data_IF_349588598632
#
_entry.id   IF_349588598632
#
_cell.length_a   1.000
_cell.length_b   1.000
_cell.length_c   1.000
_cell.angle_alpha   90.00
_cell.angle_beta   90.00
_cell.angle_gamma   90.00
#
_symmetry.space_group_name_H-M   'P 1'
#
loop_
_entity.id
_entity.type
_entity.pdbx_description
1 polymer ?
#
# COMPACT_ATOMS: atom_id res chain seq x y z
N UNK A 1 -36.56 46.19 -46.61
CA UNK A 1 -35.67 46.51 -48.17
C UNK A 1 -34.54 46.36 -48.11
N UNK A 2 -34.25 45.00 -49.47
CA UNK A 2 -32.98 44.53 -49.19
C UNK A 2 -31.98 45.23 -50.54
N UNK A 3 -31.05 44.52 -50.41
CA UNK A 3 -29.69 44.67 -51.44
C UNK A 3 -28.54 45.29 -51.42
N UNK A 4 -27.51 45.30 -51.92
CA UNK A 4 -26.74 44.20 -51.99
C UNK A 4 -24.96 44.51 -52.69
N UNK A 5 -24.51 43.28 -53.07
CA UNK A 5 -23.07 43.16 -53.41
C UNK A 5 -21.73 43.77 -52.59
N UNK A 6 -20.52 43.57 -53.06
CA UNK A 6 -20.22 41.94 -53.17
C UNK A 6 -18.76 41.80 -52.80
N UNK A 7 -18.08 41.01 -52.48
CA UNK A 7 -16.69 40.74 -52.78
C UNK A 7 -15.60 41.02 -53.97
N UNK A 8 -14.75 40.71 -53.59
CA UNK A 8 -13.97 39.51 -54.27
C UNK A 8 -12.62 39.35 -53.51
N UNK A 9 -12.28 37.44 -53.70
CA UNK A 9 -11.43 37.05 -53.23
C UNK A 9 -10.04 36.83 -54.37
N UNK A 10 -8.62 36.73 -53.42
CA UNK A 10 -7.85 35.92 -53.84
C UNK A 10 -6.31 35.91 -53.18
N UNK A 11 -5.86 35.36 -52.88
CA UNK A 11 -5.30 33.76 -53.05
C UNK A 11 -3.39 33.31 -52.34
N UNK A 12 -3.42 32.65 -51.27
CA UNK A 12 -2.10 31.59 -52.12
C UNK A 12 -1.00 32.22 -51.30
N UNK A 13 -0.47 31.17 -50.36
CA UNK A 13 0.94 29.83 -49.69
C UNK A 13 2.28 31.40 -49.14
N UNK A 14 2.42 30.18 -47.94
CA UNK A 14 3.78 29.81 -48.26
C UNK A 14 4.61 30.36 -46.80
N UNK A 15 5.12 29.56 -46.32
CA UNK A 15 6.32 30.21 -45.27
C UNK A 15 6.57 29.93 -43.93
N UNK A 16 7.19 28.63 -44.02
CA UNK A 16 7.78 27.70 -43.18
C UNK A 16 9.27 28.34 -42.44
N UNK A 17 9.64 28.07 -41.16
CA UNK A 17 10.86 28.18 -40.37
C UNK A 17 9.97 27.84 -38.93
N UNK A 18 10.50 26.50 -38.42
CA UNK A 18 12.31 26.13 -38.51
C UNK A 18 12.85 27.05 -37.42
N UNK A 19 12.25 26.82 -35.70
CA UNK A 19 13.13 26.95 -34.77
C UNK A 19 13.51 25.75 -33.99
N UNK A 20 14.99 25.25 -34.40
CA UNK A 20 16.04 24.06 -33.59
C UNK A 20 16.15 24.96 -31.98
N UNK A 21 16.24 23.78 -30.73
CA UNK A 21 16.80 24.20 -29.68
C UNK A 21 15.89 23.67 -28.49
N UNK A 22 16.32 23.23 -27.35
CA UNK A 22 17.93 22.47 -27.09
C UNK A 22 17.33 21.14 -26.45
N UNK A 23 17.88 20.03 -26.74
CA UNK A 23 17.27 18.59 -25.84
C UNK A 23 18.56 18.83 -24.55
N UNK A 24 17.27 19.13 -23.47
CA UNK A 24 17.51 18.69 -22.01
C UNK A 24 17.74 17.10 -21.85
N UNK A 25 18.83 16.66 -21.71
CA UNK A 25 18.88 15.66 -21.12
C UNK A 25 18.03 15.44 -19.42
N UNK A 26 17.19 14.64 -19.33
CA UNK A 26 16.49 14.45 -17.49
C UNK A 26 16.53 13.34 -17.65
N UNK A 27 17.11 12.27 -17.05
CA UNK A 27 17.37 11.01 -16.77
C UNK A 27 16.49 10.80 -15.98
N UNK A 28 15.80 9.47 -15.62
CA UNK A 28 15.30 8.70 -14.70
C UNK A 28 14.07 9.25 -13.97
N UNK A 29 13.36 10.14 -14.45
CA UNK A 29 11.96 10.45 -13.37
C UNK A 29 10.76 9.67 -14.19
N UNK A 30 11.00 8.33 -14.29
CA UNK A 30 9.79 7.45 -14.40
C UNK A 30 9.43 6.45 -14.01
N UNK A 31 9.34 6.66 -12.30
CA UNK A 31 8.77 5.65 -11.82
C UNK A 31 7.29 5.76 -11.13
N UNK A 32 6.29 6.75 -11.58
CA UNK A 32 4.92 7.07 -10.99
C UNK A 32 4.31 7.54 -12.14
N UNK A 33 4.76 8.50 -13.43
CA UNK A 33 3.72 9.05 -13.92
C UNK A 33 4.50 8.48 -15.71
N UNK A 34 3.60 7.37 -16.00
CA UNK A 34 2.16 7.92 -17.22
C UNK A 34 1.26 6.59 -16.88
N UNK A 35 0.20 6.88 -16.27
CA UNK A 35 -1.14 5.92 -16.45
C UNK A 35 -2.54 6.73 -16.47
N UNK A 36 -2.36 7.63 -17.22
CA UNK A 36 -3.66 9.15 -17.20
C UNK A 36 -4.02 9.17 -18.64
N UNK A 37 -4.12 8.14 -19.70
CA UNK A 37 -4.30 8.73 -21.19
C UNK A 37 -5.52 8.22 -21.04
N UNK A 38 -6.34 9.01 -20.98
CA UNK A 38 -8.02 8.90 -21.73
C UNK A 38 -8.36 7.67 -22.56
N UNK A 39 -9.55 7.05 -21.35
CA UNK A 39 -10.46 6.05 -22.44
C UNK A 39 -12.04 6.81 -22.08
N UNK A 40 -12.61 6.32 -23.30
CA UNK A 40 -14.13 7.17 -23.16
C UNK A 40 -14.92 7.25 -21.93
N UNK A 41 -15.97 8.16 -22.01
CA UNK A 41 -16.41 8.55 -20.80
C UNK A 41 -17.56 8.09 -20.94
N UNK A 42 -17.90 6.70 -20.60
CA UNK A 42 -19.26 5.93 -20.07
C UNK A 42 -19.07 5.98 -18.89
N UNK A 43 -20.09 5.80 -17.64
CA UNK A 43 -20.28 5.98 -16.70
C UNK A 43 -19.36 4.97 -15.57
N UNK A 44 -18.45 4.89 -15.66
CA UNK A 44 -17.29 4.13 -14.87
C UNK A 44 -17.77 4.44 -13.46
N UNK A 45 -17.45 3.89 -12.49
CA UNK A 45 -17.96 3.54 -11.15
C UNK A 45 -16.43 3.76 -10.78
N UNK A 46 -15.99 5.03 -10.85
CA UNK A 46 -14.64 5.52 -10.19
C UNK A 46 -15.04 5.89 -8.71
N UNK A 47 -13.51 5.46 -8.07
CA UNK A 47 -13.63 6.10 -6.59
C UNK A 47 -13.37 7.21 -6.62
N UNK A 48 -14.09 8.33 -5.75
CA UNK A 48 -14.07 9.63 -5.34
C UNK A 48 -12.84 9.90 -4.10
N UNK A 49 -11.75 10.36 -4.72
CA UNK A 49 -11.02 10.75 -4.03
C UNK A 49 -10.83 12.33 -3.30
N UNK A 50 -11.23 12.58 -2.22
CA UNK A 50 -10.54 14.04 -1.64
C UNK A 50 -9.35 14.32 -2.11
N UNK A 51 -9.63 15.60 -2.38
CA UNK A 51 -7.75 16.09 -2.19
C UNK A 51 -6.77 16.07 -1.36
N UNK A 52 -7.53 15.71 -0.27
CA UNK A 52 -6.85 15.53 0.66
C UNK A 52 -5.56 14.35 1.09
N UNK A 53 -6.48 13.52 0.23
CA UNK A 53 -5.69 11.85 -0.09
C UNK A 53 -4.16 12.39 -1.18
N UNK A 54 -4.55 13.09 -2.23
CA UNK A 54 -3.68 12.95 -2.84
C UNK A 54 -2.14 13.50 -2.27
N UNK A 55 -2.85 14.67 -0.94
CA UNK A 55 -1.51 15.25 -0.16
C UNK A 55 -1.14 14.31 0.49
N UNK A 56 -1.47 13.65 1.02
CA UNK A 56 -1.15 12.53 1.90
C UNK A 56 -0.21 11.26 1.15
N UNK A 57 -0.97 11.04 -0.06
CA UNK A 57 0.21 9.74 -0.93
C UNK A 57 1.49 10.52 -1.36
N UNK A 58 1.58 12.17 -1.45
CA UNK A 58 2.74 12.88 -2.14
C UNK A 58 3.51 12.97 -1.01
N UNK A 59 3.45 13.54 0.52
CA UNK A 59 3.94 13.29 1.58
C UNK A 59 4.76 12.19 2.13
N UNK A 60 3.22 10.99 1.95
CA UNK A 60 4.24 9.41 2.17
C UNK A 60 4.93 9.15 1.13
N UNK A 61 4.98 9.47 -0.33
CA UNK A 61 6.17 9.14 -1.18
C UNK A 61 7.44 9.56 -0.76
N UNK A 62 7.15 10.99 -0.60
CA UNK A 62 8.35 11.68 -0.43
C UNK A 62 8.85 10.74 1.11
N UNK A 63 8.39 10.78 2.04
CA UNK A 63 8.57 10.05 3.39
C UNK A 63 9.88 8.99 3.35
N UNK A 64 9.13 7.70 2.31
CA UNK A 64 9.55 6.70 2.37
C UNK A 64 10.59 6.64 1.21
N UNK A 65 10.49 7.22 -0.21
CA UNK A 65 11.16 7.14 -1.20
C UNK A 65 13.10 8.02 -1.60
N UNK A 66 12.34 9.59 -0.51
CA UNK A 66 13.69 10.51 -0.53
C UNK A 66 14.39 10.71 1.13
N UNK A 67 13.14 10.53 2.30
CA UNK A 67 13.50 10.72 3.57
C UNK A 67 13.92 9.40 4.11
N UNK A 68 13.93 8.51 3.37
CA UNK A 68 14.02 6.89 4.22
C UNK A 68 13.77 6.74 5.52
N UNK A 69 11.99 7.12 5.74
CA UNK A 69 11.09 6.97 6.46
C UNK A 69 10.25 5.93 6.38
N UNK A 70 10.13 4.84 7.47
CA UNK A 70 8.85 3.71 6.77
C UNK A 70 7.83 3.93 7.54
N UNK A 71 6.48 3.71 7.06
CA UNK A 71 5.66 3.45 8.22
C UNK A 71 5.82 2.49 9.66
N UNK A 72 5.42 3.16 10.47
CA UNK A 72 5.76 1.98 11.46
C UNK A 72 4.85 0.97 11.68
N UNK A 73 5.29 -0.75 12.29
CA UNK A 73 4.35 -1.02 12.30
C UNK A 73 5.15 -2.06 13.61
N UNK A 74 3.66 -2.84 14.44
CA UNK A 74 2.49 -2.46 14.30
C UNK A 74 2.17 -0.69 13.82
N UNK A 75 1.10 -0.29 13.14
CA UNK A 75 0.73 1.20 13.48
C UNK A 75 -0.24 1.34 15.12
N UNK A 76 -0.13 2.49 14.99
CA UNK A 76 -0.87 3.26 16.23
C UNK A 76 -2.76 2.31 16.03
N UNK A 77 -2.88 2.35 14.56
CA UNK A 77 -4.18 2.32 14.12
C UNK A 77 -4.24 1.46 13.14
N UNK A 78 -4.06 -0.16 13.19
CA UNK A 78 -4.44 -0.97 12.30
C UNK A 78 -5.87 -0.82 11.38
N UNK A 79 -5.42 -1.58 10.21
CA UNK A 79 -6.86 -1.14 8.96
C UNK A 79 -7.71 -2.00 9.53
N UNK A 80 -7.78 -3.27 10.62
CA UNK A 80 -8.79 -3.83 11.79
C UNK A 80 -9.65 -3.02 12.16
N UNK A 81 -9.05 -2.23 13.28
CA UNK A 81 -9.34 -0.98 14.02
C UNK A 81 -9.82 -0.33 12.95
N UNK A 82 -9.40 0.29 11.98
CA UNK A 82 -9.92 1.63 11.45
C UNK A 82 -11.56 0.80 10.74
N UNK A 83 -11.33 -0.18 10.01
CA UNK A 83 -13.00 -0.63 9.36
C UNK A 83 -13.62 -1.36 10.52
N UNK A 84 -13.43 -1.67 11.64
CA UNK A 84 -14.19 -2.02 13.05
C UNK A 84 -15.10 -0.64 13.09
N UNK A 85 -14.07 0.79 12.90
CA UNK A 85 -14.82 1.65 13.74
C UNK A 85 -15.85 2.50 12.36
N UNK A 86 -15.67 2.05 11.16
CA UNK A 86 -15.97 2.54 10.11
C UNK A 86 -17.51 1.40 10.38
N UNK A 87 -17.49 0.59 10.66
CA UNK A 87 -18.23 -0.82 11.07
C UNK A 87 -19.65 -0.16 12.14
N UNK A 88 -18.66 0.27 13.15
CA UNK A 88 -19.46 0.77 14.47
C UNK A 88 -20.23 1.88 13.86
N UNK A 89 -20.17 3.07 13.08
CA UNK A 89 -20.00 4.35 12.30
C UNK A 89 -21.63 3.83 11.49
N UNK A 90 -21.62 2.58 10.96
CA UNK A 90 -22.90 1.79 10.42
C UNK A 90 -23.72 1.29 11.65
N UNK A 91 -23.93 1.40 12.29
CA UNK A 91 -24.25 0.96 12.87
C UNK A 91 -26.13 0.86 13.28
N UNK A 92 -26.53 2.37 12.25
CA UNK A 92 -28.25 2.10 12.65
C UNK A 92 -28.40 1.87 10.90
N UNK A 93 -27.60 1.25 10.14
CA UNK A 93 -27.50 0.98 8.82
C UNK A 93 -28.55 -0.19 8.52
N UNK A 94 -29.84 -0.66 7.50
CA UNK A 94 -29.96 -1.80 7.84
C UNK A 94 -29.33 -2.78 7.14
N UNK A 95 -28.19 -2.41 6.48
CA UNK A 95 -27.52 -3.50 5.39
C UNK A 95 -26.13 -3.75 6.62
N UNK A 96 -26.29 -3.71 7.60
CA UNK A 96 -24.97 -3.54 8.20
C UNK A 96 -24.51 -5.14 8.24
N UNK A 97 -25.41 -6.34 8.01
CA UNK A 97 -24.26 -7.42 7.56
C UNK A 97 -23.61 -7.69 6.50
N UNK A 98 -24.17 -7.29 5.38
CA UNK A 98 -23.98 -6.80 4.17
C UNK A 98 -22.74 -6.28 4.03
N UNK A 99 -22.75 -5.19 4.62
CA UNK A 99 -21.56 -4.55 5.19
C UNK A 99 -20.70 -4.96 5.52
N UNK A 100 -20.73 -6.38 6.63
CA UNK A 100 -19.29 -6.72 7.08
C UNK A 100 -18.75 -7.69 6.06
N UNK A 101 -19.82 -8.65 5.39
CA UNK A 101 -19.33 -9.70 4.86
C UNK A 101 -18.31 -8.99 3.25
N UNK A 102 -18.66 -8.06 3.12
CA UNK A 102 -18.34 -7.00 1.82
C UNK A 102 -16.87 -6.77 2.20
N UNK A 103 -16.57 -6.18 3.94
CA UNK A 103 -15.75 -6.03 4.34
C UNK A 103 -14.61 -7.15 4.54
N UNK A 104 -15.28 -8.41 5.28
CA UNK A 104 -14.34 -9.56 4.84
C UNK A 104 -13.94 -10.32 3.50
N UNK A 105 -14.84 -9.74 2.99
CA UNK A 105 -14.40 -9.90 1.42
C UNK A 105 -13.62 -8.56 0.77
N UNK A 106 -13.24 -7.33 1.12
CA UNK A 106 -12.49 -6.86 1.05
C UNK A 106 -10.98 -6.88 1.50
N UNK A 107 -11.52 -7.03 2.71
CA UNK A 107 -10.36 -7.92 3.93
C UNK A 107 -9.37 -8.93 2.94
N UNK A 108 -10.02 -9.80 2.88
CA UNK A 108 -9.26 -11.20 1.73
C UNK A 108 -8.71 -10.43 0.66
N UNK A 109 -9.42 -9.76 0.01
CA UNK A 109 -8.49 -9.07 -1.36
C UNK A 109 -7.36 -8.24 -0.51
N UNK A 110 -7.20 -7.19 0.48
CA UNK A 110 -6.29 -6.43 1.04
C UNK A 110 -4.78 -7.40 0.73
N UNK A 111 -5.32 -8.72 1.75
CA UNK A 111 -4.33 -9.43 1.78
C UNK A 111 -3.57 -10.11 0.93
N UNK A 112 -4.10 -10.44 -0.12
CA UNK A 112 -3.84 -10.87 -1.34
C UNK A 112 -2.63 -10.03 -2.07
N UNK A 113 -3.20 -8.62 -2.25
CA UNK A 113 -2.78 -7.35 -2.88
C UNK A 113 -1.24 -6.60 -2.29
N UNK A 114 -1.73 -6.72 -1.11
CA UNK A 114 -0.61 -5.62 -0.01
C UNK A 114 1.38 -5.82 -0.47
N UNK A 115 1.12 -7.24 -0.83
CA UNK A 115 3.34 -7.47 -1.12
C UNK A 115 3.05 -7.39 -2.98
N UNK A 116 2.23 -6.98 -3.57
CA UNK A 116 2.39 -7.33 -5.12
C UNK A 116 2.02 -5.41 -5.41
N UNK A 117 1.29 -5.03 -4.77
CA UNK A 117 1.25 -3.22 -5.24
C UNK A 117 0.97 -2.58 -4.70
N UNK A 118 1.16 -2.68 -3.23
CA UNK A 118 0.75 -1.78 -2.47
C UNK A 118 2.09 -1.11 -1.77
N UNK A 119 3.00 -2.10 -1.32
CA UNK A 119 4.06 -1.48 -0.76
C UNK A 119 4.71 -0.95 -1.24
N UNK A 120 5.93 0.02 -1.39
CA UNK A 120 6.85 0.62 -2.03
C UNK A 120 8.51 -0.70 -1.61
N UNK A 121 9.19 -0.33 -2.62
CA UNK A 121 10.33 -1.12 -2.72
C UNK A 121 11.29 -1.19 -1.45
N UNK A 122 11.67 -0.04 -0.74
CA UNK A 122 11.88 -0.23 0.50
C UNK A 122 11.21 -0.75 1.54
N UNK A 123 10.07 -0.58 1.51
CA UNK A 123 8.73 -1.36 2.77
C UNK A 123 9.06 -2.57 2.55
N UNK A 124 9.77 -3.93 1.83
CA UNK A 124 9.54 -5.03 1.41
C UNK A 124 10.65 -5.70 2.82
N UNK A 125 11.74 -5.06 2.91
CA UNK A 125 12.37 -5.45 3.66
C UNK A 125 11.98 -5.32 5.15
N UNK A 126 11.06 -4.32 5.69
CA UNK A 126 10.29 -4.19 6.72
C UNK A 126 8.82 -5.57 6.59
N UNK A 127 8.28 -5.47 5.59
CA UNK A 127 7.29 -6.35 5.25
C UNK A 127 7.84 -8.19 5.92
N UNK A 128 8.78 -8.36 5.27
CA UNK A 128 9.80 -9.98 5.38
C UNK A 128 9.99 -9.81 7.17
N UNK A 129 10.96 -8.78 8.02
CA UNK A 129 10.74 -8.89 9.13
C UNK A 129 9.78 -9.35 9.85
N UNK A 130 8.40 -8.64 9.58
CA UNK A 130 7.11 -8.59 10.18
C UNK A 130 6.74 -10.31 10.33
N UNK A 131 6.92 -10.52 8.78
CA UNK A 131 6.17 -12.10 8.09
C UNK A 131 7.22 -12.96 9.41
N UNK A 132 8.50 -12.33 9.44
CA UNK A 132 9.58 -13.72 10.57
C UNK A 132 8.64 -13.47 11.80
N UNK A 133 8.62 -12.09 12.13
CA UNK A 133 8.36 -12.37 13.27
C UNK A 133 7.18 -13.19 13.65
N UNK A 134 6.33 -12.87 12.92
CA UNK A 134 4.89 -13.42 13.16
C UNK A 134 5.61 -15.15 13.17
N UNK A 135 5.85 -15.63 12.10
CA UNK A 135 6.39 -16.96 12.34
C UNK A 135 6.89 -17.22 13.11
N UNK A 136 7.79 -16.89 13.90
CA UNK A 136 8.10 -17.35 15.08
C UNK A 136 7.46 -17.53 16.09
N UNK A 137 6.42 -15.95 16.38
CA UNK A 137 5.64 -16.16 17.52
C UNK A 137 4.54 -17.11 17.78
N UNK A 138 4.42 -17.73 16.02
CA UNK A 138 3.08 -18.72 16.19
C UNK A 138 3.82 -20.69 16.49
N UNK A 139 5.11 -20.58 16.60
CA UNK A 139 5.66 -21.41 16.99
C UNK A 139 6.02 -22.28 15.36
N UNK A 140 6.15 -21.70 14.00
CA UNK A 140 6.62 -22.35 13.18
C UNK A 140 8.01 -22.47 12.80
N UNK A 141 8.80 -21.69 13.71
CA UNK A 141 10.22 -22.21 13.77
C UNK A 141 10.25 -23.08 14.78
N UNK A 142 10.22 -24.72 14.33
CA UNK A 142 11.03 -25.78 14.84
C UNK A 142 12.04 -25.74 14.61
N UNK A 143 12.88 -25.76 15.18
CA UNK A 143 14.49 -25.71 14.57
C UNK A 143 15.97 -25.29 13.82
N UNK A 144 16.39 -24.88 14.63
CA UNK A 144 17.67 -24.72 14.17
C UNK A 144 18.35 -22.69 13.68
N UNK A 145 17.82 -21.89 14.02
CA UNK A 145 17.97 -20.61 12.96
C UNK A 145 18.40 -20.17 14.39
N UNK A 146 19.62 -20.26 15.50
CA UNK A 146 20.28 -19.95 17.02
C UNK A 146 21.32 -19.42 16.11
N UNK A 147 21.84 -20.14 14.45
CA UNK A 147 23.26 -19.63 14.26
C UNK A 147 23.50 -18.28 13.42
N UNK A 148 22.59 -17.83 13.04
CA UNK A 148 22.53 -16.58 11.72
C UNK A 148 22.19 -15.34 12.42
N UNK A 149 21.72 -15.01 13.44
CA UNK A 149 21.38 -13.72 13.89
C UNK A 149 21.72 -12.93 15.47
N UNK A 150 22.67 -14.00 15.89
CA UNK A 150 23.42 -13.69 17.03
C UNK A 150 24.41 -12.64 16.78
N UNK A 151 24.70 -11.56 15.83
CA UNK A 151 25.42 -10.20 15.73
C UNK A 151 24.37 -8.89 15.66
N UNK A 152 24.11 -8.63 16.56
CA UNK A 152 24.25 -7.36 17.77
C UNK A 152 23.55 -7.48 18.67
N UNK A 153 23.92 -7.49 19.99
CA UNK A 153 23.87 -7.40 21.25
C UNK A 153 23.07 -6.05 21.33
N UNK A 154 22.35 -6.48 21.62
CA UNK A 154 21.26 -4.83 22.52
C UNK A 154 21.68 -5.10 23.56
N UNK A 155 22.86 -4.52 24.26
CA UNK A 155 23.26 -4.56 25.67
C UNK A 155 23.03 -3.30 26.35
N UNK A 156 21.88 -3.11 27.17
CA UNK A 156 21.37 -2.26 27.98
C UNK A 156 22.13 -3.21 29.46
N UNK A 157 23.18 -2.63 29.80
CA UNK A 157 24.27 -2.71 30.91
C UNK A 157 23.57 -3.85 32.22
N UNK A 158 24.24 -4.70 32.13
CA UNK A 158 24.75 -5.46 33.70
C UNK A 158 25.68 -6.24 33.47
N UNK A 159 26.38 -6.60 34.72
CA UNK A 159 27.42 -7.04 34.92
C UNK A 159 27.85 -8.69 35.04
N UNK A 160 29.06 -8.72 34.52
CA UNK A 160 29.44 -10.17 34.38
C UNK A 160 29.93 -10.79 35.64
N UNK A 161 29.57 -11.90 35.40
CA UNK A 161 30.48 -12.88 35.64
C UNK A 161 31.31 -14.11 35.10
N UNK A 162 32.03 -14.18 34.92
CA UNK A 162 32.54 -15.98 34.06
C UNK A 162 32.11 -17.03 34.92
N UNK A 163 32.57 -17.97 34.34
CA UNK A 163 33.64 -19.27 34.46
C UNK A 163 33.09 -20.29 33.37
N UNK A 164 34.54 -21.17 32.87
CA UNK A 164 34.99 -22.16 32.23
C UNK A 164 34.33 -23.27 32.22
N UNK A 165 34.59 -23.99 30.79
CA UNK A 165 34.29 -25.28 30.23
C UNK A 165 33.12 -26.74 30.97
N UNK A 166 32.21 -27.10 29.49
CA UNK A 166 33.04 -28.34 29.50
C UNK A 166 32.58 -29.08 28.59
N UNK A 167 32.77 -29.96 27.64
CA UNK A 167 32.38 -30.83 26.39
C UNK A 167 31.66 -32.03 26.98
N UNK A 168 30.13 -32.37 25.98
CA UNK A 168 30.58 -33.49 25.66
C UNK A 168 28.83 -33.71 24.43
N UNK A 169 28.94 -34.40 23.23
CA UNK A 169 28.52 -35.33 22.24
C UNK A 169 26.94 -35.87 22.29
N UNK A 170 26.40 -34.77 21.04
CA UNK A 170 25.76 -35.54 19.72
C UNK A 170 24.87 -36.89 20.40
N UNK A 171 23.64 -36.65 20.18
CA UNK A 171 22.25 -37.18 19.90
C UNK A 171 21.77 -36.89 18.79
N UNK A 172 21.70 -37.33 17.56
CA UNK A 172 21.00 -36.74 16.79
C UNK A 172 19.62 -37.94 16.56
N UNK A 173 18.77 -37.11 17.21
CA UNK A 173 17.38 -38.10 16.87
C UNK A 173 17.06 -37.37 15.97
N UNK A 174 16.72 -38.02 14.85
CA UNK A 174 15.65 -37.82 13.42
C UNK A 174 14.30 -37.21 13.89
N UNK A 175 14.13 -35.90 14.18
CA UNK A 175 12.81 -35.12 14.12
C UNK A 175 12.39 -35.03 12.54
N UNK A 176 11.51 -35.83 12.12
CA UNK A 176 11.48 -35.80 10.48
C UNK A 176 11.01 -34.35 10.05
N UNK A 177 11.30 -33.74 9.40
CA UNK A 177 11.10 -32.40 8.31
C UNK A 177 9.52 -32.95 7.86
N UNK A 178 8.63 -32.28 8.50
CA UNK A 178 7.19 -32.31 8.65
C UNK A 178 7.37 -31.17 7.61
N UNK A 179 7.53 -30.67 6.40
CA UNK A 179 7.17 -30.18 5.67
C UNK A 179 6.05 -29.44 5.27
N UNK A 180 6.03 -28.19 6.91
CA UNK A 180 4.91 -27.48 6.91
C UNK A 180 4.81 -26.04 6.04
N UNK A 181 4.01 -26.60 4.83
CA UNK A 181 3.08 -25.61 3.94
C UNK A 181 2.96 -24.36 4.63
N UNK A 182 3.35 -23.70 5.24
CA UNK A 182 2.47 -22.22 5.32
C UNK A 182 2.06 -21.37 4.34
N UNK A 183 0.68 -21.75 3.92
CA UNK A 183 0.25 -21.31 3.17
C UNK A 183 0.19 -19.86 3.86
N UNK A 184 0.48 -18.73 2.57
CA UNK A 184 -0.04 -17.19 2.83
C UNK A 184 -0.86 -17.03 3.01
N UNK A 185 -2.06 -17.80 2.73
CA UNK A 185 -2.85 -17.71 3.32
C UNK A 185 -4.04 -17.32 4.73
N UNK A 186 -2.84 -17.55 5.52
CA UNK A 186 -3.07 -17.74 6.93
C UNK A 186 -2.61 -16.19 7.80
N UNK A 187 -1.87 -15.35 6.96
CA UNK A 187 -1.42 -14.10 7.14
C UNK A 187 -2.35 -13.33 6.92
N UNK A 188 -2.94 -12.78 8.24
CA UNK A 188 -3.74 -11.76 8.36
C UNK A 188 -2.89 -9.83 8.09
N UNK A 189 -3.17 -9.34 7.24
CA UNK A 189 -2.11 -8.24 6.78
C UNK A 189 -2.88 -6.78 7.47
N UNK A 190 -4.10 -6.72 7.58
CA UNK A 190 -5.30 -5.70 8.12
C UNK A 190 -4.63 -5.58 9.66
N UNK A 191 -4.15 -6.03 10.41
CA UNK A 191 -3.52 -6.05 11.91
C UNK A 191 -1.96 -5.51 12.18
N UNK A 192 -1.53 -5.22 11.07
CA UNK A 192 -0.05 -5.45 10.85
C UNK A 192 -0.08 -3.88 10.28
N UNK A 193 -0.67 -3.76 9.20
CA UNK A 193 -0.31 -2.19 8.10
C UNK A 193 -1.51 -1.23 8.81
N UNK A 194 -1.48 -0.22 8.67
CA UNK A 194 -2.63 0.97 8.64
C UNK A 194 -3.08 1.90 7.92
N UNK A 195 -3.54 3.17 7.98
CA UNK A 195 -4.07 3.85 7.56
C UNK A 195 -3.66 4.06 5.95
N UNK A 196 -2.30 4.56 5.93
CA UNK A 196 -1.38 4.91 4.79
C UNK A 196 -1.64 3.64 3.40
N UNK A 197 -1.36 2.45 3.94
CA UNK A 197 -1.48 1.08 3.41
C UNK A 197 -2.68 1.01 2.83
N UNK A 198 -3.97 1.39 3.77
CA UNK A 198 -5.33 1.39 3.26
C UNK A 198 -5.53 2.35 2.00
N UNK A 199 -5.31 3.33 2.26
CA UNK A 199 -5.52 4.73 1.37
C UNK A 199 -4.40 4.17 -0.22
N UNK A 200 -3.64 3.61 -0.35
CA UNK A 200 -2.47 3.13 -1.27
C UNK A 200 -3.40 2.26 -1.94
N UNK A 201 -4.24 1.36 -0.87
CA UNK A 201 -4.76 -0.12 -1.65
C UNK A 201 -6.34 0.50 -2.11
N UNK A 202 -6.81 1.38 -1.75
CA UNK A 202 -8.05 2.60 -2.80
C UNK A 202 -7.12 3.20 -3.78
N UNK A 203 -6.20 4.09 -3.99
CA UNK A 203 -5.64 4.09 -5.74
C UNK A 203 -5.07 3.38 -6.17
N UNK A 204 -4.40 2.06 -5.82
CA UNK A 204 -4.31 0.95 -6.59
C UNK A 204 -6.04 0.14 -7.49
N UNK A 205 -6.83 0.00 -6.63
CA UNK A 205 -8.18 -0.47 -6.48
C UNK A 205 -8.88 0.58 -7.65
N UNK A 206 -8.45 1.30 -7.86
CA UNK A 206 -9.24 2.28 -8.35
C UNK A 206 -9.09 3.10 -10.25
N UNK A 207 -7.08 1.88 -9.84
CA UNK A 207 -6.63 1.78 -11.08
C UNK A 207 -7.39 0.51 -11.85
N UNK A 208 -7.48 -0.36 -11.16
CA UNK A 208 -8.22 -2.06 -11.17
C UNK A 208 -10.02 -1.59 -11.89
N UNK A 209 -10.19 -0.57 -11.89
CA UNK A 209 -11.81 -0.27 -12.13
C UNK A 209 -11.50 0.52 -13.40
N UNK A 210 -10.41 1.50 -13.76
CA UNK A 210 -9.97 1.84 -14.99
C UNK A 210 -9.54 0.64 -16.24
N UNK A 211 -8.80 -0.34 -15.48
CA UNK A 211 -8.27 -1.02 -16.68
C UNK A 211 -8.71 -2.21 -17.47
N UNK A 212 -10.02 -2.54 -17.22
CA UNK A 212 -10.65 -3.53 -17.48
C UNK A 212 -11.85 -3.58 -18.05
N UNK A 213 -12.73 -3.97 -18.76
CA UNK A 213 -13.90 -4.01 -19.14
C UNK A 213 -14.95 -5.41 -18.67
N UNK A 214 -14.35 -6.60 -18.18
CA UNK A 214 -15.22 -7.75 -18.17
C UNK A 214 -14.99 -8.29 -16.75
N UNK A 215 -13.36 -7.49 -16.10
CA UNK A 215 -13.22 -7.46 -14.21
C UNK A 215 -13.98 -6.44 -14.06
N UNK A 216 -14.23 -5.85 -14.14
CA UNK A 216 -15.33 -4.30 -13.74
C UNK A 216 -16.82 -5.05 -13.44
N UNK A 217 -17.15 -6.27 -13.24
CA UNK A 217 -18.10 -6.66 -12.44
C UNK A 217 -17.91 -7.04 -11.18
N UNK A 218 -16.55 -7.74 -10.39
CA UNK A 218 -16.29 -7.90 -9.77
C UNK A 218 -15.97 -6.67 -8.62
N UNK A 219 -15.00 -5.64 -9.60
CA UNK A 219 -14.43 -4.68 -8.54
C UNK A 219 -15.88 -3.95 -8.56
N UNK A 220 -16.54 -3.72 -9.45
CA UNK A 220 -17.88 -2.41 -9.34
C UNK A 220 -18.83 -2.75 -7.84
N UNK A 221 -18.72 -4.20 -7.67
CA UNK A 221 -19.42 -4.53 -6.19
C UNK A 221 -18.78 -4.24 -4.97
N UNK A 222 -17.45 -3.34 -4.97
CA UNK A 222 -17.22 -2.82 -3.52
C UNK A 222 -17.02 -1.32 -3.36
N UNK A 223 -17.00 -0.83 -4.86
CA UNK A 223 -16.92 0.60 -5.38
C UNK A 223 -17.50 1.37 -4.55
N UNK A 224 -19.05 1.34 -3.88
CA UNK A 224 -19.68 2.13 -3.28
C UNK A 224 -19.41 2.09 -1.79
N UNK A 225 -18.75 0.51 -1.40
CA UNK A 225 -18.84 0.69 0.00
C UNK A 225 -17.17 1.12 -0.07
N UNK A 226 -16.37 1.23 -0.91
CA UNK A 226 -15.13 1.84 -0.71
C UNK A 226 -15.22 3.54 -0.77
N UNK A 227 -16.14 3.60 -1.57
CA UNK A 227 -16.21 5.28 -1.40
C UNK A 227 -16.70 5.64 -0.09
N UNK A 228 -17.44 5.11 0.59
CA UNK A 228 -18.00 4.93 2.31
C UNK A 228 -16.96 5.12 2.62
N UNK A 229 -16.38 4.00 2.66
CA UNK A 229 -15.00 4.15 3.44
C UNK A 229 -13.89 5.32 3.22
N UNK A 230 -13.89 5.67 2.45
CA UNK A 230 -12.98 7.16 1.36
C UNK A 230 -13.67 8.21 2.23
N UNK A 231 -14.97 8.41 2.34
CA UNK A 231 -15.70 9.45 3.23
C UNK A 231 -15.45 9.52 4.52
N UNK A 232 -15.34 8.17 5.12
CA UNK A 232 -14.90 8.19 6.41
C UNK A 232 -13.94 8.49 6.80
N UNK A 233 -12.91 8.05 6.28
CA UNK A 233 -11.61 8.23 6.50
C UNK A 233 -11.25 9.78 5.94
N UNK A 234 -11.74 10.23 4.98
CA UNK A 234 -11.34 12.12 5.06
C UNK A 234 -11.66 12.81 6.21
N UNK A 235 -12.92 12.87 6.93
CA UNK A 235 -13.49 12.93 8.39
C UNK A 235 -12.39 12.45 9.04
N UNK A 236 -11.84 11.97 9.18
CA UNK A 236 -11.38 11.32 10.22
C UNK A 236 -9.60 11.40 9.96
N UNK A 237 -9.04 11.93 8.61
CA UNK A 237 -7.77 12.12 8.31
C UNK A 237 -7.16 12.03 8.99
N UNK A 238 -6.91 13.34 9.90
CA UNK A 238 -6.34 14.05 11.26
C UNK A 238 -6.11 13.12 12.68
N UNK A 239 -6.98 11.99 12.68
CA UNK A 239 -7.07 11.08 13.89
C UNK A 239 -6.03 10.23 13.09
N UNK A 240 -5.95 9.73 11.94
CA UNK A 240 -5.66 8.24 11.53
C UNK A 240 -3.87 8.59 10.79
N UNK A 241 -3.52 9.87 10.47
CA UNK A 241 -2.73 10.34 9.57
C UNK A 241 -1.82 11.30 10.44
N UNK A 242 -0.65 11.16 10.87
CA UNK A 242 0.30 12.02 11.24
C UNK A 242 1.87 11.48 11.23
N UNK A 243 2.62 12.31 11.02
CA UNK A 243 4.20 12.06 10.01
C UNK A 243 4.20 11.37 11.65
N UNK A 244 4.92 12.01 12.64
CA UNK A 244 5.53 12.50 13.89
C UNK A 244 5.02 10.85 14.63
N UNK A 245 4.16 10.37 14.30
CA UNK A 245 3.58 9.46 15.42
C UNK A 245 3.59 8.36 14.42
N UNK A 246 3.59 8.15 13.02
CA UNK A 246 3.07 7.11 11.91
C UNK A 246 4.42 6.63 11.46
N UNK A 247 5.58 7.58 11.44
CA UNK A 247 6.71 7.07 10.34
C UNK A 247 7.73 7.03 11.33
N UNK A 248 9.14 6.33 10.97
CA UNK A 248 10.27 6.41 11.89
C UNK A 248 11.27 6.32 10.41
N UNK A 249 12.24 6.56 11.04
CA UNK A 249 13.74 6.51 10.76
C UNK A 249 13.59 5.32 10.13
N UNK A 250 14.25 5.09 8.43
CA UNK A 250 14.74 3.55 8.21
C UNK A 250 15.99 3.45 8.50
N UNK A 251 16.03 2.47 9.67
CA UNK A 251 18.03 2.09 9.86
C UNK A 251 18.49 1.45 8.49
N UNK A 252 19.22 1.59 8.53
CA UNK A 252 20.28 0.69 7.25
C UNK A 252 20.00 -0.23 8.14
N UNK A 253 20.21 -1.40 7.13
CA UNK A 253 20.15 -3.17 7.70
C UNK A 253 21.92 -3.30 7.41
#
# INVERSE_FOLDING_TARGET
>A
PSNARQGPSTSSLEGAAETTKDEADTGDDLLFAPYLAQVPKEKRNNLIFPVEFDRVLNVDYDLVNCQLKLPKTPPRYTIDDILSKFVESQSQNPDLEDIKDNIDDLVIFFNKVINLRVLYQLEFVQHLACLNKKRRLFGLFDLAADDFLDQEEFNCGLESPMSEEAKEEEKVEQAGSKNFKIDEDDFNFVDTYGFIHLVRFFYFYNSLLKSDTVANGIYTKYAELINEIIKFLNVNVSKYFKIEENYEIGTPA
#
